data_IF_904744723930
#
_entry.id   IF_904744723930
#
_cell.length_a   1.000
_cell.length_b   1.000
_cell.length_c   1.000
_cell.angle_alpha   90.00
_cell.angle_beta   90.00
_cell.angle_gamma   90.00
#
_symmetry.space_group_name_H-M   'P 1'
#
loop_
_entity.id
_entity.type
_entity.pdbx_description
1 polymer ?
#
# COMPACT_ATOMS: atom_id res chain seq x y z
N UNK A 1 -1.25 17.72 11.11
CA UNK A 1 -0.01 16.76 10.77
C UNK A 1 -0.67 15.26 10.77
N UNK A 2 -1.38 14.84 9.76
CA UNK A 2 -1.54 13.34 9.65
C UNK A 2 -0.59 12.46 9.74
N UNK A 3 -0.14 12.22 10.62
CA UNK A 3 0.54 10.95 10.76
C UNK A 3 -0.64 9.48 10.78
N UNK A 4 -0.26 9.15 9.60
CA UNK A 4 -1.18 8.04 8.65
C UNK A 4 0.34 7.07 8.42
N UNK A 5 0.98 6.77 8.82
CA UNK A 5 1.38 5.76 8.57
C UNK A 5 1.58 4.77 7.71
N UNK A 6 0.11 4.69 6.79
CA UNK A 6 -0.28 3.76 6.72
C UNK A 6 -1.16 4.31 5.28
N UNK A 7 -1.28 4.12 4.20
CA UNK A 7 -2.27 4.40 2.79
C UNK A 7 -3.06 3.17 2.32
N UNK A 8 -3.79 3.98 1.75
CA UNK A 8 -5.23 2.89 0.85
C UNK A 8 -4.85 3.48 -0.36
N UNK A 9 -5.62 2.69 -0.85
CA UNK A 9 -6.12 2.77 -2.42
C UNK A 9 -6.14 4.14 -3.10
N UNK A 10 -7.24 4.51 -2.01
CA UNK A 10 -7.62 6.06 -2.45
C UNK A 10 -6.92 6.88 -2.59
N UNK A 11 -6.28 7.00 -1.67
CA UNK A 11 -4.68 7.60 -1.48
C UNK A 11 -4.09 7.59 -2.42
N UNK A 12 -3.52 6.73 -2.88
CA UNK A 12 -2.47 6.36 -4.12
C UNK A 12 -3.37 7.12 -5.42
N UNK A 13 -4.43 6.71 -5.42
CA UNK A 13 -5.49 8.04 -6.32
C UNK A 13 -5.73 9.31 -6.57
N UNK A 14 -5.57 9.82 -5.59
CA UNK A 14 -5.72 11.19 -5.33
C UNK A 14 -4.57 11.98 -4.82
N UNK A 15 -3.78 11.25 -4.42
CA UNK A 15 -2.57 11.97 -3.62
C UNK A 15 -1.46 11.58 -4.71
N UNK A 16 -1.03 10.13 -5.30
CA UNK A 16 0.08 9.88 -6.39
C UNK A 16 -0.62 9.84 -7.82
N UNK A 17 -1.62 10.24 -7.84
CA UNK A 17 -2.33 10.13 -8.91
C UNK A 17 -2.50 9.01 -10.18
N UNK A 18 -2.51 7.43 -9.36
CA UNK A 18 -2.47 6.68 -9.58
C UNK A 18 -3.60 6.09 -10.76
N UNK A 19 -3.62 5.49 -11.61
CA UNK A 19 -4.81 4.88 -11.98
C UNK A 19 -5.40 3.71 -11.14
N UNK A 20 -6.36 4.04 -10.64
CA UNK A 20 -7.35 2.54 -10.05
C UNK A 20 -6.63 1.48 -10.27
N UNK A 21 -6.70 0.68 -11.56
CA UNK A 21 -6.12 -0.54 -11.68
C UNK A 21 -4.60 -0.30 -10.99
N UNK A 22 -3.92 0.86 -11.16
CA UNK A 22 -2.40 0.24 -10.65
C UNK A 22 -2.19 0.74 -9.28
N UNK A 23 -2.91 2.01 -8.83
CA UNK A 23 -3.47 1.72 -7.15
C UNK A 23 -3.63 0.63 -6.66
N UNK A 24 -4.21 -0.09 -7.55
CA UNK A 24 -4.95 -1.95 -6.55
C UNK A 24 -4.10 -2.68 -6.89
N UNK A 25 -3.15 -3.05 -7.89
CA UNK A 25 -2.41 -3.95 -8.03
C UNK A 25 -0.97 -3.45 -6.45
N UNK A 26 -0.41 -2.63 -6.25
CA UNK A 26 0.16 -1.77 -5.73
C UNK A 26 -0.53 -1.98 -4.30
N UNK A 27 -1.49 -2.19 -3.82
CA UNK A 27 -1.68 -2.89 -2.27
C UNK A 27 -1.36 -3.79 -2.69
N UNK A 28 -2.09 -4.60 -3.40
CA UNK A 28 -2.26 -6.17 -3.37
C UNK A 28 -0.51 -6.49 -3.33
N UNK A 29 -0.13 -6.11 -3.90
CA UNK A 29 1.41 -6.81 -3.99
C UNK A 29 2.19 -6.23 -2.50
N UNK A 30 1.75 -5.00 -1.77
CA UNK A 30 2.11 -4.79 -0.85
C UNK A 30 1.95 -5.58 0.25
N UNK A 31 0.37 -6.11 0.05
CA UNK A 31 -0.01 -7.08 1.21
C UNK A 31 0.98 -8.52 0.68
N UNK A 32 1.01 -8.70 -0.51
CA UNK A 32 1.54 -9.77 -0.78
C UNK A 32 3.37 -10.28 -0.15
N UNK A 33 3.64 -9.14 -0.07
CA UNK A 33 5.35 -8.66 0.35
C UNK A 33 4.96 -8.55 1.99
N UNK A 34 4.32 -8.40 2.76
CA UNK A 34 4.41 -7.98 4.24
C UNK A 34 3.72 -9.58 4.13
N UNK A 35 2.66 -10.42 3.52
CA UNK A 35 2.43 -12.16 4.30
C UNK A 35 3.74 -12.29 4.15
N UNK A 36 4.73 -12.32 3.24
CA UNK A 36 6.08 -12.64 2.75
C UNK A 36 6.84 -12.79 3.97
N UNK A 37 6.82 -11.53 4.32
CA UNK A 37 7.89 -11.06 6.04
C UNK A 37 7.22 -11.62 7.13
N UNK A 38 6.23 -12.21 6.95
CA UNK A 38 5.60 -13.12 8.02
C UNK A 38 4.64 -12.16 8.54
N UNK A 39 3.55 -10.89 8.37
CA UNK A 39 3.02 -10.74 8.51
C UNK A 39 1.84 -10.99 8.21
N UNK A 40 0.91 -12.14 8.87
CA UNK A 40 -0.23 -13.38 8.10
C UNK A 40 -1.58 -12.04 8.20
N UNK A 41 -1.79 -10.95 9.28
CA UNK A 41 -2.84 -10.30 9.19
C UNK A 41 -3.16 -9.68 7.66
N UNK A 42 -2.38 -9.37 6.97
CA UNK A 42 -2.29 -8.74 5.86
C UNK A 42 -2.66 -9.62 4.67
N UNK A 43 -2.76 -11.23 4.95
CA UNK A 43 -3.51 -12.41 4.12
C UNK A 43 -5.58 -11.90 3.88
N UNK A 44 -6.01 -11.40 5.04
CA UNK A 44 -7.15 -10.80 5.14
C UNK A 44 -7.63 -10.42 4.13
N UNK A 45 -8.67 -10.54 3.16
CA UNK A 45 -9.07 -9.52 2.80
C UNK A 45 -9.89 -8.29 2.67
N UNK A 46 -10.08 -7.99 3.79
CA UNK A 46 -11.09 -6.95 4.34
C UNK A 46 -9.81 -6.07 4.63
N UNK A 47 -8.58 -6.13 5.01
CA UNK A 47 -7.41 -5.02 5.10
C UNK A 47 -6.99 -4.41 3.55
N UNK A 48 -7.51 -3.44 3.34
CA UNK A 48 -7.98 -2.21 2.17
C UNK A 48 -6.35 -1.21 2.60
N UNK A 49 -5.36 -1.14 3.43
CA UNK A 49 -4.46 0.09 3.82
C UNK A 49 -3.23 -0.79 3.93
N UNK A 50 -2.16 -0.43 3.91
CA UNK A 50 -0.48 -1.07 4.09
C UNK A 50 0.61 -0.08 4.24
N UNK A 51 1.43 0.04 4.89
CA UNK A 51 2.41 1.17 5.80
C UNK A 51 2.87 1.66 4.08
N UNK A 52 2.72 3.12 4.22
CA UNK A 52 3.42 3.78 3.24
C UNK A 52 4.74 3.40 2.93
N UNK A 53 5.58 3.06 3.70
CA UNK A 53 6.87 3.06 3.86
C UNK A 53 7.12 1.67 2.62
N UNK A 54 6.54 0.34 2.65
CA UNK A 54 6.12 -0.70 2.19
C UNK A 54 5.70 0.04 0.28
N UNK A 55 5.27 0.92 0.48
CA UNK A 55 4.61 1.63 -1.26
C UNK A 55 5.99 2.57 -1.94
N UNK A 56 6.27 2.80 -0.67
CA UNK A 56 7.35 3.30 -1.83
C UNK A 56 8.89 2.52 -1.83
N UNK A 57 9.04 2.01 -1.10
CA UNK A 57 10.31 0.75 -1.52
C UNK A 57 9.44 0.17 -2.89
N UNK A 58 8.59 -0.26 -3.08
CA UNK A 58 8.22 -0.94 -3.94
C UNK A 58 7.82 -0.17 -5.40
N UNK A 59 7.47 1.54 -5.33
CA UNK A 59 7.46 2.39 -6.62
C UNK A 59 8.70 3.04 -6.34
N UNK A 60 9.80 2.77 -5.50
CA UNK A 60 10.95 3.74 -5.52
C UNK A 60 10.54 5.47 -5.67
N UNK A 61 9.29 5.42 -4.89
CA UNK A 61 9.01 6.54 -4.77
C UNK A 61 10.06 7.49 -3.50
N UNK A 62 11.00 8.36 -3.65
CA UNK A 62 11.56 9.15 -2.55
C UNK A 62 10.43 9.79 -1.78
N UNK A 63 10.95 9.27 -0.52
CA UNK A 63 9.90 9.62 0.90
C UNK A 63 10.76 10.80 1.81
#
# INVERSE_FOLDING_TARGET
>A
MENTDMISKNDLIEKYNLKNRTATMAIRTAKETLVKQGYSFYDNKYVTCVPKKIIAEMLNLEV
#
